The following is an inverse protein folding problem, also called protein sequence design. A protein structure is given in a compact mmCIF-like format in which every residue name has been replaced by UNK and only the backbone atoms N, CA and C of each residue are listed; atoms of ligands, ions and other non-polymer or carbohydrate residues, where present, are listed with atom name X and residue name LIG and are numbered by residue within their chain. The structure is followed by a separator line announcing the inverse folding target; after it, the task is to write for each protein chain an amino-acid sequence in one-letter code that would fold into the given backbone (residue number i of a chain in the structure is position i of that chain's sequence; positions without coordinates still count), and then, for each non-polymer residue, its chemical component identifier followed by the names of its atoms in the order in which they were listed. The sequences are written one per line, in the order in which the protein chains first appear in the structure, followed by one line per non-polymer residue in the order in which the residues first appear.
data_IF_805510832210
#
_entry.id   IF_805510832210
#
_cell.length_a   1.000
_cell.length_b   1.000
_cell.length_c   1.000
_cell.angle_alpha   90.00
_cell.angle_beta   90.00
_cell.angle_gamma   90.00
#
_symmetry.space_group_name_H-M   'P 1'
#
loop_
_entity.id
_entity.type
_entity.pdbx_description
1 polymer ?
#
# COMPACT_ATOMS: atom_id res chain seq x y z
N UNK A 1 -6.95 16.64 -7.86
CA UNK A 1 -6.73 18.02 -7.86
C UNK A 1 -5.57 18.40 -9.53
N UNK A 2 -6.40 19.08 -9.74
CA UNK A 2 -5.38 19.93 -11.00
C UNK A 2 -4.35 21.01 -10.97
N UNK A 3 -3.42 21.07 -10.89
CA UNK A 3 -2.66 22.56 -10.38
C UNK A 3 -1.42 22.48 -11.91
N UNK A 4 -1.25 23.50 -11.98
CA UNK A 4 -0.17 24.24 -13.11
C UNK A 4 0.94 24.33 -12.62
N UNK A 5 2.09 23.53 -12.80
CA UNK A 5 3.60 23.65 -12.42
C UNK A 5 4.17 24.33 -13.75
N UNK A 6 5.26 25.08 -13.42
CA UNK A 6 6.20 25.75 -14.82
C UNK A 6 5.25 25.35 -16.36
N UNK A 7 4.18 25.99 -16.47
CA UNK A 7 3.04 26.23 -17.35
C UNK A 7 2.58 24.27 -17.90
N UNK A 8 2.82 23.64 -17.28
CA UNK A 8 1.89 21.82 -17.54
C UNK A 8 1.05 21.86 -16.16
N UNK A 9 0.32 21.03 -16.53
CA UNK A 9 -1.04 21.05 -15.90
C UNK A 9 -0.74 19.26 -15.36
N UNK A 10 -0.83 19.13 -14.39
CA UNK A 10 -0.76 18.57 -13.94
C UNK A 10 -1.52 17.46 -12.78
N UNK A 11 -2.06 16.68 -12.53
CA UNK A 11 -2.60 16.01 -11.81
C UNK A 11 -2.21 15.45 -10.48
N UNK A 12 -2.64 15.97 -9.11
CA UNK A 12 -2.40 15.30 -7.82
C UNK A 12 -3.37 14.40 -7.74
N UNK A 13 -3.34 13.47 -6.49
CA UNK A 13 -4.09 12.63 -6.32
C UNK A 13 -4.72 13.20 -4.65
N UNK A 14 -6.00 12.92 -4.10
CA UNK A 14 -6.64 13.98 -3.43
C UNK A 14 -7.52 13.06 -2.60
N UNK A 15 -7.63 11.31 -2.92
CA UNK A 15 -7.86 10.37 -2.34
C UNK A 15 -7.74 9.20 -2.64
N UNK A 16 -7.35 8.14 -1.87
CA UNK A 16 -6.95 6.82 -1.94
C UNK A 16 -7.55 6.12 -3.53
N UNK A 17 -8.87 6.74 -3.98
CA UNK A 17 -9.02 5.92 -4.87
C UNK A 17 -8.53 6.48 -6.48
N UNK A 18 -7.61 7.72 -6.70
CA UNK A 18 -7.17 8.63 -7.48
C UNK A 18 -5.95 8.60 -7.81
N UNK A 19 -5.42 7.17 -7.32
CA UNK A 19 -4.04 6.50 -7.58
C UNK A 19 -4.05 4.94 -7.36
N UNK A 20 -3.02 4.25 -7.71
CA UNK A 20 -2.99 3.10 -8.20
C UNK A 20 -1.61 2.36 -6.98
N UNK A 21 -1.84 1.12 -6.51
CA UNK A 21 -1.09 0.20 -5.91
C UNK A 21 0.41 0.15 -6.40
N UNK A 22 0.56 0.30 -8.38
CA UNK A 22 1.53 0.65 -8.84
C UNK A 22 2.33 1.51 -8.73
N UNK A 23 1.57 2.70 -8.57
CA UNK A 23 2.30 3.92 -8.57
C UNK A 23 2.70 4.20 -6.89
N UNK A 24 2.03 3.50 -6.02
CA UNK A 24 2.45 3.39 -4.41
C UNK A 24 3.88 2.57 -4.42
N UNK A 25 4.03 1.08 -5.32
CA UNK A 25 5.22 0.89 -5.06
C UNK A 25 6.39 1.37 -6.23
N UNK A 26 5.71 2.29 -7.54
CA UNK A 26 6.82 3.15 -7.98
C UNK A 26 7.23 4.08 -6.75
N UNK A 27 6.58 4.82 -5.93
CA UNK A 27 6.94 6.04 -5.17
C UNK A 27 7.99 5.14 -3.81
N UNK A 28 7.50 3.79 -3.59
CA UNK A 28 8.39 2.92 -2.52
C UNK A 28 9.42 3.19 -3.15
N UNK A 29 9.61 2.35 -4.16
CA UNK A 29 10.90 2.26 -5.24
C UNK A 29 12.01 3.16 -5.17
N UNK A 30 11.40 4.32 -5.75
CA UNK A 30 12.09 5.74 -5.90
C UNK A 30 12.58 6.51 -4.85
N UNK A 31 11.56 6.46 -3.96
CA UNK A 31 11.84 7.25 -2.77
C UNK A 31 11.62 6.89 -1.13
N UNK A 32 10.98 5.77 -1.51
CA UNK A 32 10.08 5.90 0.13
C UNK A 32 11.13 4.63 0.95
N UNK A 33 11.95 4.01 -0.10
CA UNK A 33 13.13 2.73 0.91
C UNK A 33 14.11 3.30 1.43
N UNK A 34 14.49 5.00 0.41
CA UNK A 34 15.38 5.73 1.47
C UNK A 34 15.09 6.72 2.24
N UNK A 35 14.22 7.25 2.33
CA UNK A 35 13.04 7.92 2.97
C UNK A 35 13.56 6.95 4.57
N UNK A 36 12.48 5.65 4.23
CA UNK A 36 12.56 4.58 5.05
C UNK A 36 13.35 4.33 6.06
N UNK A 37 14.61 4.62 5.50
CA UNK A 37 16.07 3.88 5.88
C UNK A 37 16.61 5.27 6.81
N UNK A 38 16.16 6.53 5.92
CA UNK A 38 16.32 7.99 6.91
C UNK A 38 15.91 8.08 7.93
N UNK A 39 14.40 7.82 8.06
CA UNK A 39 13.37 7.92 9.18
C UNK A 39 14.09 7.11 10.54
N UNK A 40 14.69 6.11 10.12
CA UNK A 40 15.14 4.97 10.98
C UNK A 40 16.21 5.44 11.99
N UNK A 41 17.26 5.92 10.96
CA UNK A 41 18.36 6.98 11.61
C UNK A 41 17.93 7.77 12.53
N UNK A 42 16.78 8.96 12.13
CA UNK A 42 16.66 9.80 12.65
C UNK A 42 15.84 9.33 14.28
N UNK A 43 15.09 8.18 14.13
CA UNK A 43 14.78 7.60 15.55
C UNK A 43 15.42 7.10 16.20
N UNK A 44 16.83 6.27 15.46
CA UNK A 44 18.22 6.15 16.78
C UNK A 44 18.91 7.21 17.60
N UNK A 45 18.39 8.63 17.00
CA UNK A 45 19.76 10.28 17.26
C UNK A 45 19.49 10.08 18.67
N UNK A 46 19.77 10.33 19.59
CA UNK A 46 19.68 10.98 21.20
C UNK A 46 18.48 12.17 20.52
N UNK A 47 17.82 12.55 21.79
CA UNK A 47 17.07 13.46 21.67
C UNK A 47 17.85 15.01 21.95
N UNK A 48 17.99 15.85 20.47
CA UNK A 48 18.58 16.96 20.85
C UNK A 48 18.93 17.96 19.81
N UNK A 49 19.28 19.19 19.47
CA UNK A 49 18.98 19.79 18.26
C UNK A 49 19.66 19.49 16.63
N UNK A 50 20.65 18.07 16.93
CA UNK A 50 20.73 17.18 16.15
C UNK A 50 19.47 16.99 15.55
N UNK A 51 18.98 16.19 16.22
CA UNK A 51 18.22 15.55 15.28
C UNK A 51 16.36 16.07 15.25
N UNK A 52 16.56 17.24 15.72
CA UNK A 52 15.43 18.29 15.48
C UNK A 52 15.47 18.54 14.29
N UNK A 53 17.10 19.47 13.59
CA UNK A 53 17.73 19.75 12.29
C UNK A 53 17.14 18.68 11.26
N UNK A 54 17.78 17.49 11.45
CA UNK A 54 17.37 16.22 10.79
C UNK A 54 16.10 16.00 10.45
N UNK A 55 15.49 15.63 11.48
CA UNK A 55 13.61 15.42 11.38
C UNK A 55 13.21 17.14 10.55
N UNK A 56 13.52 18.06 10.64
CA UNK A 56 13.27 19.30 9.92
C UNK A 56 13.49 19.05 8.32
N UNK A 57 14.75 18.61 8.02
CA UNK A 57 15.21 18.07 6.74
C UNK A 57 14.84 16.81 6.03
N UNK A 58 14.01 15.72 6.82
CA UNK A 58 13.44 15.17 6.58
C UNK A 58 12.18 15.22 5.65
N UNK A 59 11.30 16.10 6.89
CA UNK A 59 10.19 16.45 6.81
C UNK A 59 10.43 17.29 5.53
N UNK A 60 10.79 18.40 4.71
CA UNK A 60 11.58 18.68 3.63
C UNK A 60 11.51 17.58 2.29
N UNK A 61 12.10 17.23 2.78
CA UNK A 61 12.67 16.22 1.93
C UNK A 61 11.49 15.19 1.44
N UNK A 62 11.00 14.62 2.33
CA UNK A 62 9.74 13.77 2.21
C UNK A 62 8.78 14.95 1.44
N UNK A 63 8.41 15.90 1.64
CA UNK A 63 7.41 16.83 0.81
C UNK A 63 7.54 17.23 -0.22
N UNK A 64 8.85 17.39 -0.67
CA UNK A 64 9.46 18.19 -2.01
C UNK A 64 9.32 16.69 -3.29
N UNK A 65 9.77 15.04 -2.43
CA UNK A 65 9.84 14.08 -3.29
C UNK A 65 8.39 13.34 -3.42
N UNK A 66 7.57 13.16 -2.55
CA UNK A 66 6.37 13.09 -2.73
C UNK A 66 5.61 13.87 -3.33
N UNK A 67 5.85 15.31 -3.53
CA UNK A 67 4.95 15.99 -4.59
C UNK A 67 5.32 16.02 -5.90
N UNK A 68 6.69 16.13 -6.13
CA UNK A 68 7.32 15.92 -7.20
C UNK A 68 6.58 14.77 -7.96
N UNK A 69 7.38 13.51 -7.19
CA UNK A 69 6.77 11.97 -7.73
C UNK A 69 4.89 12.09 -8.93
N UNK A 70 3.94 12.35 -8.12
CA UNK A 70 2.67 12.54 -8.35
C UNK A 70 2.51 13.67 -9.39
N UNK A 71 3.41 14.65 -9.05
CA UNK A 71 3.28 15.60 -10.34
C UNK A 71 4.55 15.35 -11.47
N UNK A 72 4.76 14.03 -11.39
CA UNK A 72 5.73 14.16 -12.62
C UNK A 72 6.85 14.21 -12.97
N UNK A 73 7.75 15.26 -12.10
CA UNK A 73 8.46 16.07 -12.39
C UNK A 73 9.91 15.31 -11.52
N UNK A 74 11.26 16.47 -11.43
CA UNK A 74 12.02 15.85 -10.39
C UNK A 74 12.03 16.81 -9.04
N UNK A 75 13.00 16.54 -7.92
CA UNK A 75 12.44 17.23 -6.86
C UNK A 75 13.38 18.47 -7.35
N UNK A 76 14.95 18.56 -7.98
CA UNK A 76 16.08 19.68 -8.14
C UNK A 76 14.60 20.28 -9.25
N UNK A 77 14.22 20.56 -9.89
CA UNK A 77 13.07 20.94 -10.79
C UNK A 77 12.57 22.27 -9.96
N UNK A 78 11.80 21.35 -8.66
CA UNK A 78 11.30 22.28 -7.92
C UNK A 78 11.99 23.31 -7.01
N UNK A 79 13.17 22.87 -6.86
CA UNK A 79 14.33 23.65 -6.44
C UNK A 79 14.50 25.25 -6.80
N UNK A 80 14.66 25.07 -8.22
CA UNK A 80 14.47 26.23 -8.74
C UNK A 80 12.92 27.04 -8.75
N UNK A 81 11.81 26.58 -7.95
CA UNK A 81 10.91 27.28 -8.02
C UNK A 81 10.58 28.34 -7.22
N UNK A 82 9.86 29.70 -7.09
CA UNK A 82 9.62 30.55 -6.19
C UNK A 82 8.51 29.71 -5.33
N UNK A 83 7.98 28.53 -5.42
CA UNK A 83 6.15 27.97 -5.15
C UNK A 83 6.80 26.93 -3.77
N UNK A 84 7.64 27.31 -3.06
CA UNK A 84 8.09 26.57 -1.85
C UNK A 84 7.10 26.21 -0.94
N UNK A 85 5.34 27.37 -0.73
CA UNK A 85 5.50 27.64 0.20
C UNK A 85 4.02 27.36 -0.64
N UNK A 86 3.65 27.43 -1.82
CA UNK A 86 2.68 26.43 -2.73
C UNK A 86 2.55 24.78 -2.79
N UNK A 87 4.18 24.08 -2.59
CA UNK A 87 4.20 22.83 -2.35
C UNK A 87 4.06 22.73 -0.77
N UNK A 88 4.66 23.36 -0.52
CA UNK A 88 3.88 22.83 1.15
C UNK A 88 2.55 23.02 1.64
N UNK A 89 1.71 23.65 0.96
CA UNK A 89 0.21 24.13 1.17
C UNK A 89 -0.48 22.82 0.98
N UNK A 90 0.07 22.51 -0.55
CA UNK A 90 -0.52 21.23 -1.43
C UNK A 90 -0.26 19.92 -1.03
N UNK A 91 1.14 19.72 -0.26
CA UNK A 91 1.14 18.29 0.55
C UNK A 91 0.70 18.40 2.11
N UNK A 92 0.53 19.32 2.72
CA UNK A 92 -0.04 19.03 4.07
C UNK A 92 -1.45 19.25 4.04
N UNK A 93 -2.33 19.99 3.10
CA UNK A 93 -3.91 19.93 2.75
C UNK A 93 -4.52 18.60 2.16
N UNK A 94 -3.58 18.00 1.43
CA UNK A 94 -3.58 16.66 0.53
C UNK A 94 -2.95 15.35 0.90
N UNK A 95 -1.34 15.79 0.15
CA UNK A 95 -1.05 14.40 0.36
C UNK A 95 -0.53 13.52 1.51
N UNK A 96 -0.45 14.65 2.83
CA UNK A 96 0.01 14.12 4.04
C UNK A 96 -1.34 13.87 4.20
N UNK A 97 -2.46 13.94 4.20
CA UNK A 97 -3.77 13.51 4.83
C UNK A 97 -4.07 12.36 4.26
N UNK A 98 -3.88 12.16 2.67
CA UNK A 98 -3.70 11.22 1.83
C UNK A 98 -2.82 10.07 2.45
N UNK A 99 -1.55 10.05 2.96
CA UNK A 99 -1.09 8.77 3.70
C UNK A 99 -1.54 8.48 5.00
N UNK A 100 -2.25 10.02 6.06
CA UNK A 100 -2.50 9.18 7.36
C UNK A 100 -3.87 8.66 6.95
N UNK A 101 -4.68 8.60 6.02
CA UNK A 101 -5.79 7.93 6.21
C UNK A 101 -5.77 6.53 5.06
N UNK A 102 -4.58 6.00 4.80
CA UNK A 102 -4.42 4.21 4.77
C UNK A 102 -4.29 4.04 5.87
N UNK A 103 -4.56 4.24 7.10
CA UNK A 103 -4.62 3.84 7.97
C UNK A 103 -5.55 3.79 8.44
N UNK A 104 -6.92 4.15 7.96
CA UNK A 104 -8.43 4.41 8.21
C UNK A 104 -8.92 3.93 7.17
N UNK A 105 -8.69 3.21 5.96
CA UNK A 105 -9.64 2.25 5.16
C UNK A 105 -10.28 1.47 5.05
N UNK A 106 -11.64 1.57 5.43
CA UNK A 106 -12.43 -0.02 5.88
C UNK A 106 -12.58 -1.06 4.56
N UNK A 107 -12.14 -2.30 5.29
CA UNK A 107 -12.86 -2.88 4.78
C UNK A 107 -14.15 -3.16 4.20
N UNK A 108 -14.55 -3.55 2.99
CA UNK A 108 -15.79 -3.45 2.02
C UNK A 108 -15.89 -5.65 1.88
N UNK A 109 -16.47 -5.97 1.69
CA UNK A 109 -16.54 -7.07 1.14
C UNK A 109 -16.71 -7.07 -0.22
N UNK A 110 -17.22 -6.08 -1.18
CA UNK A 110 -17.57 -5.96 -2.59
C UNK A 110 -16.98 -4.20 -2.94
N UNK A 111 -16.55 -4.70 -3.79
CA UNK A 111 -15.79 -3.44 -4.17
C UNK A 111 -16.56 -3.46 -6.35
N UNK A 112 -16.20 -2.30 -6.71
CA UNK A 112 -16.80 -2.17 -7.77
C UNK A 112 -15.30 -1.46 -8.95
N UNK A 113 -14.86 -2.02 -9.84
CA UNK A 113 -13.77 -1.75 -10.09
C UNK A 113 -14.06 -2.19 -12.01
N UNK A 114 -13.23 -1.38 -12.56
CA UNK A 114 -13.80 -1.60 -14.22
C UNK A 114 -15.10 -1.78 -14.40
N UNK A 115 -15.80 -1.51 -14.08
CA UNK A 115 -17.61 -1.76 -14.73
C UNK A 115 -17.83 -2.98 -13.78
N UNK A 116 -16.85 -3.83 -12.78
CA UNK A 116 -17.15 -5.09 -13.03
C UNK A 116 -17.41 -5.50 -11.10
N UNK A 117 -18.10 -6.52 -10.44
CA UNK A 117 -18.09 -6.27 -9.32
C UNK A 117 -16.70 -7.40 -8.64
N UNK A 118 -16.34 -7.28 -7.93
CA UNK A 118 -15.04 -7.98 -6.65
C UNK A 118 -15.09 -7.93 -5.73
N UNK A 119 -15.09 -9.29 -5.28
CA UNK A 119 -15.46 -9.60 -3.60
C UNK A 119 -14.29 -10.12 -3.11
N UNK A 120 -13.95 -10.05 -1.70
CA UNK A 120 -13.19 -10.36 -0.80
C UNK A 120 -13.59 -11.95 -0.87
N UNK A 121 -12.71 -13.16 -1.35
CA UNK A 121 -12.94 -14.10 -0.70
C UNK A 121 -11.80 -14.95 0.35
N UNK A 122 -12.68 -14.82 1.64
CA UNK A 122 -11.87 -15.58 2.71
C UNK A 122 -10.92 -16.58 1.97
N UNK A 123 -9.91 -16.73 3.42
CA UNK A 123 -9.21 -17.83 3.14
C UNK A 123 -10.54 -18.72 3.66
N UNK A 124 -10.17 -19.96 3.28
CA UNK A 124 -11.00 -21.12 3.39
C UNK A 124 -10.17 -21.85 4.86
N UNK A 125 -10.28 -21.10 5.75
CA UNK A 125 -9.85 -22.65 6.98
C UNK A 125 -11.47 -22.87 7.71
N UNK A 126 -12.16 -23.82 6.85
CA UNK A 126 -13.01 -24.49 7.81
C UNK A 126 -12.59 -26.11 8.17
N UNK A 127 -12.81 -26.72 9.45
CA UNK A 127 -12.94 -28.00 10.15
C UNK A 127 -13.38 -28.93 9.14
N UNK A 128 -12.36 -29.85 8.47
CA UNK A 128 -12.84 -31.07 8.29
C UNK A 128 -12.60 -31.07 6.25
N UNK A 129 -12.13 -29.51 5.25
CA UNK A 129 -11.81 -29.57 4.23
C UNK A 129 -10.30 -30.18 3.90
N UNK A 130 -10.50 -30.84 2.87
CA UNK A 130 -9.57 -31.32 3.04
C UNK A 130 -8.63 -30.46 2.17
N UNK A 131 -7.77 -29.40 3.07
CA UNK A 131 -6.82 -28.79 2.00
C UNK A 131 -5.67 -29.16 0.99
N UNK A 132 -5.79 -28.95 -0.04
CA UNK A 132 -4.83 -29.35 -0.91
C UNK A 132 -3.57 -28.41 -0.53
N UNK A 133 -2.38 -29.36 -0.70
CA UNK A 133 -0.95 -28.69 -0.23
C UNK A 133 -0.63 -28.10 -0.62
N UNK A 134 -0.94 -27.40 -1.80
CA UNK A 134 -0.99 -25.72 -2.54
C UNK A 134 -1.53 -24.76 -1.60
N UNK A 135 -2.65 -25.07 -1.20
CA UNK A 135 -3.81 -24.23 -0.72
C UNK A 135 -2.63 -23.91 1.16
N UNK A 136 -1.91 -25.09 1.42
CA UNK A 136 -1.54 -25.14 2.83
C UNK A 136 -0.29 -24.18 2.50
N UNK A 137 0.20 -24.20 1.32
CA UNK A 137 2.00 -23.48 1.17
C UNK A 137 1.71 -21.77 0.56
N UNK A 138 0.75 -21.99 -0.24
CA UNK A 138 0.16 -20.62 -0.58
C UNK A 138 -0.51 -19.92 1.30
N UNK A 139 -1.23 -20.11 2.39
CA UNK A 139 -1.22 -19.89 3.35
C UNK A 139 -0.24 -18.96 3.93
N UNK A 140 1.01 -19.84 3.83
CA UNK A 140 1.98 -19.33 4.75
C UNK A 140 3.03 -18.83 3.76
N UNK A 141 2.64 -18.57 1.95
CA UNK A 141 3.14 -17.10 1.38
C UNK A 141 2.54 -16.02 2.07
N UNK A 142 1.35 -16.37 2.19
CA UNK A 142 0.27 -15.08 2.30
C UNK A 142 0.36 -14.77 3.82
N UNK A 143 0.86 -15.29 4.79
CA UNK A 143 1.67 -14.79 6.34
C UNK A 143 2.71 -14.16 6.10
N UNK A 144 4.10 -14.86 4.98
CA UNK A 144 5.27 -13.96 4.55
C UNK A 144 4.53 -12.85 3.90
N UNK A 145 3.97 -12.65 3.14
CA UNK A 145 3.57 -11.55 2.14
C UNK A 145 3.03 -10.35 3.24
N UNK A 146 2.25 -11.11 4.28
CA UNK A 146 1.80 -9.37 4.98
C UNK A 146 3.27 -9.21 6.15
N UNK A 147 4.08 -10.13 6.53
CA UNK A 147 5.22 -9.82 6.80
C UNK A 147 5.74 -9.11 6.09
N UNK A 148 5.66 -9.37 5.15
CA UNK A 148 6.68 -8.28 3.99
C UNK A 148 6.04 -7.00 3.49
N UNK A 149 5.04 -6.95 3.55
CA UNK A 149 3.99 -5.66 3.73
C UNK A 149 4.12 -4.45 4.95
N UNK A 150 4.48 -5.35 5.99
CA UNK A 150 4.87 -4.59 7.29
C UNK A 150 6.20 -4.00 7.24
N UNK A 151 7.20 -4.46 6.40
CA UNK A 151 8.35 -3.80 5.95
C UNK A 151 8.62 -3.06 4.78
N UNK A 152 7.44 -2.44 4.35
CA UNK A 152 7.28 -1.71 3.23
C UNK A 152 7.38 -2.18 2.41
N UNK A 153 7.54 -3.79 1.73
CA UNK A 153 7.24 -4.23 0.70
C UNK A 153 6.27 -4.41 -0.07
N UNK A 154 5.57 -3.66 -1.04
CA UNK A 154 4.21 -3.07 -0.95
C UNK A 154 4.05 -4.32 -2.40
N UNK A 155 5.30 -5.21 -3.20
CA UNK A 155 5.16 -5.64 -4.25
C UNK A 155 4.16 -6.94 -3.49
N UNK A 156 4.21 -6.79 -2.28
CA UNK A 156 3.70 -8.24 -1.56
C UNK A 156 1.93 -7.81 -1.60
N UNK A 157 1.63 -6.73 -1.95
CA UNK A 157 0.18 -6.68 -1.78
C UNK A 157 -0.58 -6.78 -3.47
N UNK A 158 0.58 -6.87 -4.43
CA UNK A 158 -0.23 -7.38 -5.46
C UNK A 158 -0.42 -8.85 -5.10
N UNK A 159 0.59 -9.51 -5.44
CA UNK A 159 0.02 -11.12 -5.15
C UNK A 159 -0.91 -11.13 -4.10
N UNK A 160 -1.15 -10.76 -2.82
CA UNK A 160 -2.43 -10.82 -1.75
C UNK A 160 -3.48 -10.09 -2.90
N UNK A 161 -3.85 -9.55 -3.30
CA UNK A 161 -5.18 -8.91 -4.37
C UNK A 161 -5.45 -9.93 -4.90
N UNK A 162 -4.64 -10.26 -6.08
CA UNK A 162 -4.29 -11.32 -6.95
C UNK A 162 -5.33 -12.59 -6.31
N UNK A 163 -5.13 -12.84 -5.10
CA UNK A 163 -5.56 -14.12 -4.52
C UNK A 163 -7.02 -13.83 -4.20
N UNK A 164 -7.00 -12.78 -2.79
CA UNK A 164 -8.33 -12.25 -2.36
C UNK A 164 -9.45 -11.30 -3.11
N UNK A 165 -8.80 -10.60 -3.99
CA UNK A 165 -10.11 -9.82 -4.81
C UNK A 165 -10.62 -10.57 -6.25
N UNK A 166 -11.31 -11.34 -6.27
CA UNK A 166 -11.88 -12.31 -7.37
C UNK A 166 -13.39 -11.83 -7.64
N UNK A 167 -13.40 -12.00 -9.10
CA UNK A 167 -15.36 -12.21 -9.61
C UNK A 167 -16.01 -13.39 -8.73
N UNK A 168 -17.23 -12.97 -8.54
CA UNK A 168 -18.27 -14.13 -7.39
C UNK A 168 -17.79 -15.35 -7.68
N UNK A 169 -17.84 -15.56 -8.98
CA UNK A 169 -17.38 -16.84 -9.45
C UNK A 169 -16.06 -17.49 -9.83
N UNK A 170 -15.08 -16.17 -10.01
CA UNK A 170 -13.76 -16.78 -10.00
C UNK A 170 -12.94 -17.60 -9.12
N UNK A 171 -12.48 -18.92 -9.66
CA UNK A 171 -11.90 -20.26 -8.90
C UNK A 171 -10.68 -19.09 -8.68
N UNK A 172 -10.04 -19.67 -7.60
CA UNK A 172 -8.44 -19.55 -7.64
C UNK A 172 -7.75 -19.98 -9.22
N UNK A 173 -6.58 -19.80 -9.26
CA UNK A 173 -5.93 -20.33 -10.40
C UNK A 173 -4.26 -19.75 -10.27
N UNK A 174 -3.43 -20.50 -9.91
CA UNK A 174 -1.90 -20.74 -9.36
C UNK A 174 -1.16 -19.91 -10.80
N UNK A 175 -1.46 -19.90 -11.83
CA UNK A 175 -1.00 -19.11 -12.93
C UNK A 175 -1.28 -17.27 -12.25
N UNK A 176 -2.38 -16.89 -11.29
CA UNK A 176 -2.61 -15.33 -11.30
C UNK A 176 -0.69 -14.96 -10.40
N UNK A 177 -0.27 -15.83 -10.00
CA UNK A 177 0.81 -15.57 -9.07
C UNK A 177 2.05 -15.45 -10.20
N UNK A 178 2.19 -15.94 -11.72
CA UNK A 178 3.40 -16.06 -12.63
C UNK A 178 3.59 -14.42 -12.56
N UNK A 179 4.97 -14.60 -12.27
CA UNK A 179 5.73 -12.45 -12.75
C UNK A 179 5.03 -12.36 -14.38
N UNK A 180 4.93 -11.14 -14.30
CA UNK A 180 4.13 -10.49 -15.56
C UNK A 180 2.85 -11.27 -15.99
N UNK A 181 2.13 -12.24 -15.06
CA UNK A 181 0.51 -12.57 -15.33
C UNK A 181 -0.26 -11.25 -15.82
N UNK A 182 -0.98 -11.53 -16.10
CA UNK A 182 -2.56 -10.75 -16.66
C UNK A 182 -2.79 -10.33 -15.75
N UNK A 183 -3.14 -11.36 -14.39
CA UNK A 183 -3.24 -10.73 -13.08
C UNK A 183 -2.46 -10.21 -12.21
N UNK A 184 -1.39 -9.91 -11.95
CA UNK A 184 -0.45 -9.07 -11.25
C UNK A 184 -0.60 -7.93 -12.30
N UNK A 185 -0.06 -7.28 -13.54
CA UNK A 185 -0.61 -6.24 -14.08
C UNK A 185 -1.31 -5.59 -14.02
N UNK A 186 -2.78 -6.43 -14.20
CA UNK A 186 -3.99 -5.50 -13.64
C UNK A 186 -4.34 -5.06 -11.85
N UNK A 187 -3.45 -6.20 -11.21
CA UNK A 187 -3.34 -5.58 -9.82
C UNK A 187 -2.75 -4.48 -9.37
N UNK A 188 -1.59 -4.12 -10.75
CA UNK A 188 -0.76 -2.92 -10.58
C UNK A 188 -1.38 -1.27 -10.72
N UNK A 189 -2.80 -1.85 -11.51
CA UNK A 189 -4.13 -0.52 -11.57
C UNK A 189 -4.90 -0.38 -10.61
N UNK A 190 -4.73 -1.59 -9.66
CA UNK A 190 -6.17 -1.44 -8.29
C UNK A 190 -5.44 0.09 -7.61
N UNK A 191 -7.05 0.86 -7.54
CA UNK A 191 -7.08 2.02 -6.62
C UNK A 191 -6.72 1.67 -5.63
N UNK A 192 -5.85 2.43 -4.66
CA UNK A 192 -5.15 1.93 -3.38
C UNK A 192 -6.70 2.02 -2.07
N UNK A 193 -7.41 2.78 -2.19
CA UNK A 193 -8.83 2.15 -1.22
C UNK A 193 -9.15 1.00 -1.27
N UNK A 194 -9.02 0.55 -2.20
CA UNK A 194 -9.11 -1.08 -2.58
C UNK A 194 -8.11 -2.18 -2.67
N UNK A 195 -7.15 -2.01 -2.56
CA UNK A 195 -5.65 -2.58 -2.26
C UNK A 195 -5.62 -2.24 -0.88
N UNK A 196 -5.63 -1.14 -0.10
CA UNK A 196 -5.62 -1.55 1.50
C UNK A 196 -6.82 -2.41 2.17
N UNK A 197 -8.03 -1.77 1.41
CA UNK A 197 -9.42 -2.78 1.75
C UNK A 197 -8.36 -4.40 1.70
N UNK A 198 -7.88 -5.28 1.01
CA UNK A 198 -7.90 -6.24 0.62
C UNK A 198 -6.35 -6.86 2.24
N UNK A 199 -5.66 -5.38 2.03
CA UNK A 199 -4.65 -5.77 3.50
C UNK A 199 -5.36 -5.62 4.69
N UNK A 200 -6.44 -4.63 5.24
CA UNK A 200 -7.02 -4.82 6.01
C UNK A 200 -7.81 -5.76 6.63
N UNK A 201 -8.37 -6.86 5.39
CA UNK A 201 -9.16 -7.82 5.53
C UNK A 201 -7.97 -8.78 5.91
N UNK A 202 -6.78 -8.76 5.25
CA UNK A 202 -6.18 -10.11 5.92
C UNK A 202 -5.64 -10.05 6.85
N UNK A 203 -5.40 -8.82 7.21
CA UNK A 203 -4.97 -8.39 8.99
C UNK A 203 -5.99 -9.08 10.06
N UNK A 204 -7.28 -8.65 9.56
CA UNK A 204 -8.15 -9.27 10.63
C UNK A 204 -8.84 -10.51 10.51
N UNK A 205 -8.67 -11.25 9.43
CA UNK A 205 -8.60 -12.62 9.07
C UNK A 205 -7.28 -13.41 9.75
N UNK A 206 -6.07 -13.26 10.25
CA UNK A 206 -5.30 -13.55 10.81
C UNK A 206 -5.43 -13.55 12.05
N UNK A 207 -6.05 -12.46 12.69
CA UNK A 207 -6.20 -11.71 14.20
C UNK A 207 -7.55 -13.01 14.63
N UNK A 208 -8.50 -12.96 13.58
CA UNK A 208 -9.21 -14.16 14.05
C UNK A 208 -8.57 -15.90 14.04
N UNK A 209 -8.10 -15.95 12.86
CA UNK A 209 -7.28 -17.34 12.74
C UNK A 209 -7.01 -17.78 14.42
N UNK A 210 -5.74 -16.90 14.61
CA UNK A 210 -4.89 -17.13 15.88
C UNK A 210 -5.69 -16.89 17.02
N UNK A 211 -6.64 -16.68 17.43
CA UNK A 211 -7.48 -16.83 18.57
C UNK A 211 -7.94 -18.21 18.71
N UNK A 212 -8.33 -18.65 17.37
CA UNK A 212 -9.11 -19.70 17.19
C UNK A 212 -8.02 -21.00 17.72
N UNK A 213 -6.70 -20.93 16.97
CA UNK A 213 -5.65 -22.07 17.03
C UNK A 213 -5.18 -22.10 18.83
N UNK A 214 -5.12 -20.74 19.41
CA UNK A 214 -4.90 -20.99 20.26
C UNK A 214 -5.42 -21.36 21.33
N UNK A 215 -7.13 -21.58 21.26
CA UNK A 215 -8.57 -22.08 22.27
C UNK A 215 -8.59 -23.46 21.53
N UNK A 216 -8.00 -23.81 21.04
CA UNK A 216 -7.52 -25.21 20.43
C UNK A 216 -6.73 -25.79 21.18
N UNK A 217 -5.87 -25.22 21.44
CA UNK A 217 -4.83 -25.61 22.05
C UNK A 217 -4.59 -25.90 23.67
N UNK A 218 -5.85 -25.34 24.51
CA UNK A 218 -6.00 -25.56 25.55
C UNK A 218 -7.34 -26.40 26.15
N UNK A 219 -7.51 -27.46 24.98
CA UNK A 219 -8.50 -28.57 24.88
C UNK A 219 -7.80 -29.83 25.35
N UNK A 220 -6.70 -30.04 25.55
CA UNK A 220 -6.36 -31.27 25.63
C UNK A 220 -5.61 -31.58 27.02
#
# INVERSE_FOLDING_TARGET
MRITINDKEVVIPTSLSEFTLGQRIAFQEEYGNELDTWLKKIVDMEDGLDKEMEEMEFRMEKMFRTFAFFAGCTPDALKESEFVDNIANIYHSCLSVLFESESKVECLQEYHWKGETWVLHPPSLKHGDQMKFGEFIDSKQVVQNLMELGKSRWDAMLNLCAIYLRRPSEEYDESFLYDNSERIEMMRELPMDIALGVGFFLTASISLSNHHFQSSNVAE
#
